data_IF_655268717663
#
_entry.id   IF_655268717663
#
_cell.length_a   1.000
_cell.length_b   1.000
_cell.length_c   1.000
_cell.angle_alpha   90.00
_cell.angle_beta   90.00
_cell.angle_gamma   90.00
#
_symmetry.space_group_name_H-M   'P 1'
#
loop_
_entity.id
_entity.type
_entity.pdbx_description
1 polymer ?
#
# COMPACT_ATOMS: atom_id res chain seq x y z
N UNK A 1 -14.67 -39.66 58.62
CA UNK A 1 -13.88 -39.23 57.86
C UNK A 1 -14.33 -39.74 56.15
N UNK A 2 -14.34 -38.70 55.62
CA UNK A 2 -15.42 -38.56 54.45
C UNK A 2 -14.61 -37.20 53.71
N UNK A 3 -14.33 -36.97 52.41
CA UNK A 3 -13.49 -36.17 51.29
C UNK A 3 -14.48 -35.41 50.77
N UNK A 4 -13.50 -34.59 50.74
CA UNK A 4 -14.23 -33.59 49.22
C UNK A 4 -13.23 -32.51 48.82
N UNK A 5 -13.04 -32.79 47.39
CA UNK A 5 -11.90 -32.28 46.90
C UNK A 5 -12.86 -31.03 46.15
N UNK A 6 -11.99 -30.13 46.18
CA UNK A 6 -11.88 -28.48 45.41
C UNK A 6 -10.99 -28.48 44.50
N UNK A 7 -11.76 -28.16 43.52
CA UNK A 7 -10.97 -27.83 42.32
C UNK A 7 -10.29 -27.00 42.16
N UNK A 8 -9.12 -27.20 41.39
CA UNK A 8 -7.91 -26.32 41.41
C UNK A 8 -7.76 -25.63 40.05
N UNK A 9 -8.85 -23.84 40.54
CA UNK A 9 -8.55 -23.15 39.56
C UNK A 9 -6.81 -22.16 39.59
N UNK A 10 -6.18 -22.45 38.34
CA UNK A 10 -4.81 -21.32 38.23
C UNK A 10 -5.60 -20.36 38.32
N UNK A 11 -5.82 -19.20 39.46
CA UNK A 11 -5.23 -18.10 39.08
C UNK A 11 -4.23 -17.67 38.75
N UNK A 12 -3.53 -17.87 38.36
CA UNK A 12 -1.90 -16.76 38.06
C UNK A 12 -1.93 -15.89 38.50
N UNK A 13 -1.58 -15.62 39.98
CA UNK A 13 -0.95 -14.37 40.66
C UNK A 13 0.24 -14.20 40.33
N UNK A 14 0.52 -13.02 39.39
CA UNK A 14 2.02 -12.26 38.77
C UNK A 14 1.78 -11.47 39.90
N UNK A 15 3.26 -12.36 40.84
CA UNK A 15 3.59 -11.30 41.60
C UNK A 15 4.83 -10.13 41.51
N UNK A 16 4.45 -8.76 41.78
CA UNK A 16 5.31 -7.65 41.21
C UNK A 16 6.73 -7.73 42.06
N UNK A 17 7.71 -7.97 41.62
CA UNK A 17 8.76 -7.73 42.98
C UNK A 17 9.67 -7.03 42.23
N UNK A 18 9.43 -5.88 42.73
CA UNK A 18 10.15 -4.41 41.85
C UNK A 18 11.52 -4.49 43.33
N UNK A 19 12.72 -4.41 42.64
CA UNK A 19 13.73 -3.66 43.32
C UNK A 19 14.90 -3.80 41.75
N UNK A 20 15.01 -2.56 41.45
CA UNK A 20 16.41 -1.59 41.06
C UNK A 20 17.25 -2.06 39.94
N UNK A 21 16.94 -1.67 38.97
CA UNK A 21 17.60 -0.75 38.24
C UNK A 21 17.29 0.47 37.04
N UNK A 22 16.89 1.57 36.92
CA UNK A 22 16.53 2.35 36.68
C UNK A 22 16.23 1.77 35.13
N UNK A 23 14.84 1.56 34.88
CA UNK A 23 13.82 2.09 33.51
C UNK A 23 12.36 1.99 34.26
N UNK A 24 11.32 3.24 34.15
CA UNK A 24 10.07 2.78 34.54
C UNK A 24 9.38 1.86 34.36
N UNK A 25 8.60 1.37 35.53
CA UNK A 25 7.60 0.30 35.53
C UNK A 25 6.89 0.25 34.13
N UNK A 26 6.55 1.52 34.04
CA UNK A 26 5.50 1.56 32.37
C UNK A 26 6.14 0.74 31.28
N UNK A 27 7.16 0.24 31.09
CA UNK A 27 8.02 0.47 29.90
C UNK A 27 7.74 -1.07 29.44
N UNK A 28 7.53 -2.16 31.29
CA UNK A 28 7.48 -3.11 30.71
C UNK A 28 6.09 -3.76 30.32
N UNK A 29 4.43 -2.51 30.95
CA UNK A 29 3.34 -3.21 30.33
C UNK A 29 3.02 -2.43 29.52
N UNK A 30 4.07 -1.82 28.77
CA UNK A 30 3.53 -0.94 27.62
C UNK A 30 4.21 -1.73 26.62
N UNK A 31 5.27 -2.63 27.03
CA UNK A 31 5.85 -3.49 25.60
C UNK A 31 4.98 -4.62 25.47
N UNK A 32 4.27 -5.33 26.64
CA UNK A 32 3.30 -6.22 26.57
C UNK A 32 1.97 -5.85 26.06
N UNK A 33 1.48 -4.66 25.99
CA UNK A 33 0.60 -3.98 25.46
C UNK A 33 0.80 -3.94 24.12
N UNK A 34 1.67 -3.74 23.90
CA UNK A 34 1.93 -3.35 22.62
C UNK A 34 2.74 -4.95 21.71
N UNK A 35 2.76 -6.34 22.11
CA UNK A 35 2.90 -7.22 21.91
C UNK A 35 1.27 -7.79 21.52
N UNK A 36 0.12 -7.59 22.57
CA UNK A 36 -0.97 -8.55 22.20
C UNK A 36 -1.67 -7.23 21.20
N UNK A 37 -1.41 -5.95 20.81
CA UNK A 37 -1.75 -5.10 19.90
C UNK A 37 -1.34 -5.63 18.44
N UNK A 38 0.17 -5.95 18.10
CA UNK A 38 0.70 -6.21 17.59
C UNK A 38 0.20 -7.70 16.80
N UNK A 39 0.17 -8.80 17.78
CA UNK A 39 -0.41 -9.98 17.64
C UNK A 39 -1.94 -10.03 17.09
N UNK A 40 -2.73 -9.27 17.12
CA UNK A 40 -4.21 -8.72 16.99
C UNK A 40 -3.92 -8.36 15.23
N UNK A 41 -3.33 -7.78 14.92
CA UNK A 41 -2.85 -7.54 13.62
C UNK A 41 -1.70 -8.52 12.83
N UNK A 42 -1.76 -9.94 13.40
CA UNK A 42 -0.65 -11.18 13.04
C UNK A 42 0.91 -11.07 12.59
N UNK A 43 1.43 -10.24 13.61
CA UNK A 43 2.56 -10.38 14.41
C UNK A 43 3.01 -11.66 15.12
N UNK A 44 4.19 -12.50 14.52
CA UNK A 44 4.47 -13.78 15.35
C UNK A 44 6.07 -12.91 15.25
N UNK A 45 6.54 -13.24 16.75
CA UNK A 45 7.89 -12.83 16.80
C UNK A 45 8.80 -14.21 17.05
N UNK A 46 9.15 -14.61 15.41
CA UNK A 46 9.48 -15.31 14.96
C UNK A 46 11.31 -15.05 14.57
N UNK A 47 12.09 -15.11 15.18
CA UNK A 47 13.45 -14.60 15.01
C UNK A 47 13.85 -15.25 12.98
N UNK A 48 13.84 -14.47 12.33
CA UNK A 48 14.95 -15.15 11.09
C UNK A 48 14.08 -15.35 9.89
N UNK A 49 14.02 -14.77 9.05
CA UNK A 49 13.60 -14.62 7.72
C UNK A 49 12.55 -13.74 6.99
N UNK A 50 13.06 -13.19 5.94
CA UNK A 50 12.18 -12.30 4.90
C UNK A 50 10.88 -11.44 5.40
N UNK A 51 11.25 -10.64 5.89
CA UNK A 51 10.01 -9.47 6.20
C UNK A 51 8.90 -9.25 5.24
N UNK A 52 8.19 -9.54 4.82
CA UNK A 52 6.63 -9.39 3.71
C UNK A 52 6.55 -7.70 4.06
N UNK A 53 7.75 -7.10 3.87
CA UNK A 53 7.37 -5.85 3.12
C UNK A 53 6.72 -6.13 1.72
N UNK A 54 5.32 -5.33 1.81
CA UNK A 54 4.27 -5.53 0.62
C UNK A 54 5.51 -5.22 -0.44
N UNK A 55 5.94 -6.68 -0.90
CA UNK A 55 7.07 -6.34 -2.16
C UNK A 55 6.04 -5.61 -2.81
N UNK A 56 6.41 -4.42 -3.93
CA UNK A 56 6.54 -3.99 -5.10
C UNK A 56 5.77 -4.52 -6.24
N UNK A 57 5.61 -5.70 -6.30
CA UNK A 57 4.74 -6.88 -6.68
C UNK A 57 3.17 -7.05 -5.88
N UNK A 58 3.26 -6.76 -4.93
CA UNK A 58 1.74 -6.91 -4.58
C UNK A 58 0.93 -6.00 -5.18
N UNK A 59 1.81 -4.89 -5.08
CA UNK A 59 0.65 -3.40 -5.18
C UNK A 59 0.63 -3.67 -6.45
N UNK A 60 1.08 -4.25 -7.64
CA UNK A 60 0.74 -4.58 -8.88
C UNK A 60 -0.23 -5.13 -9.18
N UNK A 61 -0.12 -6.55 -8.59
CA UNK A 61 -1.52 -7.54 -8.78
C UNK A 61 -2.41 -7.10 -7.65
N UNK A 62 -2.41 -5.81 -7.68
CA UNK A 62 -4.21 -5.32 -7.43
C UNK A 62 -4.99 -4.43 -8.53
N UNK A 63 -4.03 -3.89 -9.34
CA UNK A 63 -3.86 -3.19 -10.37
C UNK A 63 -4.37 -3.96 -11.78
N UNK A 64 -4.32 -5.25 -12.08
CA UNK A 64 -3.55 -6.27 -13.23
C UNK A 64 -5.06 -6.20 -13.45
N UNK A 65 -6.26 -7.35 -13.07
CA UNK A 65 -7.56 -7.39 -14.46
C UNK A 65 -8.33 -6.32 -14.20
N UNK A 66 -8.74 -5.95 -13.35
CA UNK A 66 -10.27 -5.28 -13.61
C UNK A 66 -10.55 -3.78 -12.37
N UNK A 67 -8.85 -3.29 -12.17
CA UNK A 67 -8.95 -1.55 -11.75
C UNK A 67 -9.44 -0.73 -13.32
N UNK A 68 -10.53 0.12 -12.55
CA UNK A 68 -10.71 0.83 -13.27
C UNK A 68 -10.21 1.97 -13.26
N UNK A 69 -10.15 2.66 -11.71
CA UNK A 69 -9.62 3.72 -11.73
C UNK A 69 -9.38 3.19 -9.92
N UNK A 70 -8.61 4.38 -9.42
CA UNK A 70 -8.40 4.42 -8.10
C UNK A 70 -7.03 5.24 -7.64
N UNK A 71 -7.18 5.64 -6.24
CA UNK A 71 -6.50 6.69 -5.37
C UNK A 71 -5.72 5.82 -3.94
N UNK A 72 -4.55 6.32 -3.76
CA UNK A 72 -4.32 5.75 -2.46
C UNK A 72 -3.25 6.58 -1.90
N UNK A 73 -3.48 6.86 -1.01
CA UNK A 73 -2.10 7.69 -0.12
C UNK A 73 -1.40 6.73 0.64
N UNK A 74 0.11 6.71 0.33
CA UNK A 74 1.00 6.14 1.04
C UNK A 74 2.28 7.14 1.06
N UNK A 75 3.14 6.52 2.86
CA UNK A 75 4.26 7.21 3.44
C UNK A 75 5.17 6.51 2.26
N UNK A 76 6.11 8.01 1.74
CA UNK A 76 7.20 7.48 0.92
C UNK A 76 8.22 7.18 2.18
N UNK A 77 9.50 6.95 1.41
CA UNK A 77 10.96 6.77 2.55
C UNK A 77 11.30 8.00 2.60
N UNK A 78 10.89 8.76 2.75
CA UNK A 78 11.17 10.10 3.47
C UNK A 78 9.97 10.38 4.47
N UNK A 79 9.14 10.10 5.06
CA UNK A 79 7.95 10.11 5.54
C UNK A 79 7.49 10.99 5.30
N UNK A 80 6.98 11.60 4.11
CA UNK A 80 6.28 12.38 3.40
C UNK A 80 4.76 11.64 2.64
N UNK A 81 3.72 12.36 2.69
CA UNK A 81 2.42 10.89 2.03
C UNK A 81 2.60 11.57 0.78
N UNK A 82 2.41 10.93 0.14
CA UNK A 82 2.03 10.86 -1.16
C UNK A 82 0.85 10.09 -2.25
N UNK A 83 0.08 10.65 -3.10
CA UNK A 83 -1.39 10.00 -3.68
C UNK A 83 -0.75 9.60 -4.88
N UNK A 84 -1.17 8.07 -4.92
CA UNK A 84 -0.49 7.55 -5.79
C UNK A 84 -2.08 7.19 -6.23
N UNK A 85 -2.33 7.57 -7.82
CA UNK A 85 -3.42 7.51 -9.20
C UNK A 85 -3.02 6.61 -10.09
N UNK A 86 -4.23 5.26 -10.37
CA UNK A 86 -3.94 4.61 -11.40
C UNK A 86 -5.22 4.04 -12.15
N UNK A 87 -5.90 4.33 -13.53
CA UNK A 87 -6.38 4.48 -14.14
C UNK A 87 -6.23 3.43 -15.68
N UNK A 88 -7.16 2.97 -16.23
CA UNK A 88 -7.20 2.23 -17.13
C UNK A 88 -8.91 2.28 -17.56
N UNK A 89 -8.69 2.77 -19.38
CA UNK A 89 -9.25 3.61 -20.22
C UNK A 89 -8.56 3.57 -21.67
N UNK A 90 -9.90 4.27 -22.64
CA UNK A 90 -9.56 4.84 -23.65
C UNK A 90 -8.54 5.88 -23.41
N UNK A 91 -7.75 6.24 -24.54
CA UNK A 91 -7.42 8.01 -24.41
C UNK A 91 -8.33 8.21 -25.12
N UNK A 92 -9.42 9.66 -24.88
CA UNK A 92 -9.90 10.49 -25.61
C UNK A 92 -9.30 11.77 -26.25
N UNK A 93 -8.14 12.44 -25.23
CA UNK A 93 -7.72 13.22 -26.06
C UNK A 93 -6.15 12.79 -25.80
N UNK A 94 -5.27 13.77 -26.30
CA UNK A 94 -3.78 13.46 -26.46
C UNK A 94 -3.09 14.32 -27.18
N UNK A 95 -1.89 15.11 -26.52
CA UNK A 95 -1.45 16.55 -27.20
C UNK A 95 0.22 15.86 -26.60
N UNK A 96 1.24 16.74 -26.91
CA UNK A 96 2.50 17.00 -26.43
C UNK A 96 2.54 16.86 -24.93
N UNK A 97 1.57 17.56 -24.43
CA UNK A 97 1.83 18.20 -22.89
C UNK A 97 0.82 16.35 -21.80
N UNK A 98 0.10 16.01 -22.76
CA UNK A 98 -0.83 15.31 -21.77
C UNK A 98 -1.68 14.45 -22.66
N UNK A 99 -2.87 13.82 -21.75
CA UNK A 99 -4.00 12.70 -21.90
C UNK A 99 -5.04 12.74 -21.51
N UNK A 100 -6.32 12.44 -22.05
CA UNK A 100 -7.41 12.18 -21.15
C UNK A 100 -7.26 10.79 -21.39
N UNK A 101 -8.50 10.24 -20.02
CA UNK A 101 -8.32 8.56 -20.14
C UNK A 101 -9.46 8.52 -19.83
N UNK A 102 -10.85 8.05 -20.46
CA UNK A 102 -11.85 7.39 -20.28
C UNK A 102 -12.30 5.96 -19.85
N UNK A 103 -12.49 5.56 -18.40
CA UNK A 103 -12.35 4.15 -18.09
C UNK A 103 -13.75 3.92 -18.19
N UNK A 104 -14.39 2.38 -17.88
CA UNK A 104 -15.35 1.52 -19.11
C UNK A 104 -16.65 1.96 -17.80
N UNK A 105 -16.72 2.45 -17.21
CA UNK A 105 -17.37 3.40 -15.94
C UNK A 105 -17.65 4.86 -16.13
N UNK A 106 -17.06 4.83 -17.18
CA UNK A 106 -17.38 6.43 -17.41
C UNK A 106 -16.38 7.51 -16.76
N UNK A 107 -15.93 7.34 -16.15
CA UNK A 107 -14.73 8.20 -15.26
C UNK A 107 -13.91 8.47 -16.15
N UNK A 108 -13.39 9.87 -15.87
CA UNK A 108 -12.32 10.69 -17.19
C UNK A 108 -11.82 11.53 -16.10
N UNK A 109 -10.43 11.39 -16.37
CA UNK A 109 -9.28 11.87 -16.00
C UNK A 109 -8.01 12.37 -17.01
N UNK A 110 -7.65 13.80 -16.72
CA UNK A 110 -6.68 14.11 -17.93
C UNK A 110 -5.26 14.19 -17.09
N UNK A 111 -4.05 13.81 -17.29
CA UNK A 111 -3.01 13.24 -16.81
C UNK A 111 -2.01 14.45 -17.90
N UNK A 112 -1.45 14.73 -16.93
CA UNK A 112 0.00 15.65 -17.48
C UNK A 112 1.50 14.09 -17.69
N UNK A 113 2.16 14.31 -18.47
CA UNK A 113 3.44 13.19 -18.88
C UNK A 113 4.35 13.85 -17.66
N UNK A 114 4.85 13.12 -17.04
CA UNK A 114 5.82 13.26 -16.28
C UNK A 114 6.98 13.51 -17.01
N UNK A 115 7.91 14.02 -16.48
CA UNK A 115 9.50 14.29 -17.04
C UNK A 115 10.23 12.68 -17.24
N UNK A 116 10.25 12.25 -16.38
CA UNK A 116 10.54 10.18 -16.18
C UNK A 116 9.48 9.42 -16.78
N UNK A 117 8.31 9.72 -17.14
CA UNK A 117 7.28 8.95 -17.72
C UNK A 117 8.23 7.82 -18.89
N UNK A 118 7.37 6.34 -18.23
CA UNK A 118 7.79 5.70 -18.95
C UNK A 118 6.56 5.08 -19.96
N UNK A 119 6.61 5.11 -21.56
CA UNK A 119 5.70 4.37 -21.70
C UNK A 119 6.12 3.02 -22.85
N UNK A 120 5.29 1.93 -22.62
CA UNK A 120 5.64 0.65 -22.54
C UNK A 120 4.25 0.27 -23.64
N UNK A 121 4.69 -0.16 -24.83
CA UNK A 121 4.21 -0.70 -26.05
C UNK A 121 4.39 -2.22 -26.04
N UNK A 122 3.12 -3.54 -26.02
CA UNK A 122 3.82 -4.72 -25.97
C UNK A 122 4.88 -5.39 -25.28
N UNK A 123 5.37 -4.95 -23.96
CA UNK A 123 6.57 -4.96 -23.25
C UNK A 123 7.83 -4.19 -23.34
N UNK A 124 7.47 -3.65 -24.58
CA UNK A 124 8.76 -2.81 -25.36
C UNK A 124 8.61 -1.57 -24.85
N UNK A 125 9.85 -0.82 -24.97
CA UNK A 125 9.76 0.79 -24.84
C UNK A 125 9.35 1.75 -26.24
N UNK A 126 8.19 2.16 -25.89
CA UNK A 126 7.64 3.06 -26.79
C UNK A 126 7.95 4.66 -26.47
N UNK A 127 7.50 5.46 -27.76
CA UNK A 127 7.67 7.02 -27.27
C UNK A 127 6.17 7.57 -26.77
N UNK A 128 6.06 8.54 -26.65
CA UNK A 128 4.71 9.52 -26.24
C UNK A 128 3.59 9.42 -27.29
N UNK A 129 4.24 9.33 -28.59
CA UNK A 129 2.93 9.23 -29.99
C UNK A 129 2.69 7.82 -30.02
N UNK A 130 2.61 6.50 -28.71
CA UNK A 130 1.72 5.56 -28.90
C UNK A 130 0.40 6.02 -27.81
N UNK A 131 0.64 6.95 -27.01
CA UNK A 131 -0.67 7.32 -26.56
C UNK A 131 -0.95 8.11 -27.34
N UNK A 132 -2.54 8.07 -28.02
CA UNK A 132 -3.17 8.40 -29.28
C UNK A 132 -4.60 8.42 -29.10
N UNK A 133 -5.56 9.29 -29.32
CA UNK A 133 -6.93 8.83 -29.37
C UNK A 133 -7.38 7.43 -30.06
N UNK A 134 -8.24 6.68 -29.03
CA UNK A 134 -8.42 5.64 -29.43
C UNK A 134 -7.84 4.28 -29.11
N UNK A 135 -6.48 4.43 -28.49
CA UNK A 135 -5.49 3.76 -28.02
C UNK A 135 -6.60 3.00 -26.50
N UNK A 136 -6.65 1.60 -25.96
CA UNK A 136 -6.60 1.60 -24.76
C UNK A 136 -5.19 1.47 -24.03
N UNK A 137 -5.33 1.97 -22.42
CA UNK A 137 -4.28 2.47 -21.58
C UNK A 137 -4.16 1.74 -20.37
N UNK A 138 -3.64 2.06 -19.46
CA UNK A 138 -3.05 1.30 -18.11
C UNK A 138 -2.06 2.76 -17.87
N UNK A 139 -2.66 3.09 -17.11
CA UNK A 139 -1.43 4.29 -16.45
C UNK A 139 -1.74 4.41 -15.15
N UNK A 140 -0.38 4.96 -14.58
CA UNK A 140 -0.19 5.03 -12.86
C UNK A 140 0.56 5.95 -12.65
N UNK A 141 0.58 6.90 -11.69
CA UNK A 141 1.25 8.12 -11.64
C UNK A 141 0.62 8.92 -10.13
N UNK A 142 1.00 10.01 -9.83
CA UNK A 142 1.08 11.05 -8.54
C UNK A 142 -0.03 11.98 -8.80
N UNK A 143 -0.69 11.84 -7.75
CA UNK A 143 -1.48 13.49 -7.48
C UNK A 143 -0.67 14.24 -6.69
N UNK A 144 -1.02 15.89 -6.97
CA UNK A 144 -0.28 16.80 -6.26
C UNK A 144 -1.65 17.75 -6.26
N UNK A 145 -2.20 18.40 -4.96
CA UNK A 145 -3.23 18.89 -5.40
C UNK A 145 -3.95 18.69 -6.82
N UNK A 146 -3.99 19.38 -8.00
CA UNK A 146 -5.26 19.35 -8.64
C UNK A 146 -4.43 18.68 -9.81
N UNK A 147 -3.11 18.61 -9.89
CA UNK A 147 -2.21 17.88 -10.86
C UNK A 147 -2.12 16.61 -10.58
N UNK A 148 -2.23 15.91 -11.95
CA UNK A 148 -2.04 14.34 -11.82
C UNK A 148 -1.01 13.99 -13.24
N UNK A 149 0.25 13.13 -12.27
CA UNK A 149 1.39 13.19 -13.44
C UNK A 149 1.59 12.03 -13.70
N UNK A 150 1.43 11.22 -14.58
CA UNK A 150 1.33 10.12 -15.17
C UNK A 150 3.02 9.60 -15.32
N UNK A 151 3.64 8.51 -14.35
CA UNK A 151 4.55 7.70 -14.35
C UNK A 151 4.98 6.36 -15.36
N UNK A 152 4.02 5.76 -15.12
CA UNK A 152 4.34 4.62 -16.11
C UNK A 152 2.69 4.64 -17.00
N UNK A 153 2.99 4.55 -18.18
CA UNK A 153 2.03 4.39 -19.38
C UNK A 153 2.22 3.07 -20.07
N UNK A 154 0.87 1.89 -20.21
CA UNK A 154 1.12 0.79 -20.39
C UNK A 154 -0.04 0.76 -21.61
N UNK A 155 0.47 0.95 -23.45
CA UNK A 155 -0.63 0.69 -24.31
C UNK A 155 -1.11 -0.65 -23.97
N UNK A 156 -2.12 -0.74 -24.43
CA UNK A 156 -3.25 -2.09 -24.59
C UNK A 156 -3.06 -2.55 -26.02
#
# INVERSE_FOLDING_TARGET
>A
MTRTAKIAGFAVAVALALTGCGAPAADVAGAAAEMVALQEVGYTADAGGDSPGTRPRAVRKLLRKNTLHGEVVVRNREGQDSTIVVQRGDVTAADDKGFTVRSADGFELTWTYGEKARVVDNREKAGRDAVRTGVKIGVGGVRDGSATTARLIIVG
#
